data_IF_567721224715
#
_entry.id   IF_567721224715
#
_cell.length_a   1.000
_cell.length_b   1.000
_cell.length_c   1.000
_cell.angle_alpha   90.00
_cell.angle_beta   90.00
_cell.angle_gamma   90.00
#
_symmetry.space_group_name_H-M   'P 1'
#
loop_
_entity.id
_entity.type
_entity.pdbx_description
1 polymer ?
#
# COMPACT_ATOMS: atom_id res chain seq x y z
N UNK A 1 -0.74 21.16 -0.27
CA UNK A 1 0.22 21.27 -1.86
C UNK A 1 0.01 20.08 -2.33
N UNK A 2 -0.81 20.08 -3.87
CA UNK A 2 -1.09 18.86 -4.43
C UNK A 2 0.34 18.88 -5.80
N UNK A 3 1.18 18.36 -5.45
CA UNK A 3 2.29 18.18 -6.67
C UNK A 3 2.05 16.37 -7.04
N UNK A 4 0.75 15.75 -6.55
CA UNK A 4 1.28 14.43 -7.08
C UNK A 4 1.13 14.32 -8.45
N UNK A 5 1.99 14.39 -9.30
CA UNK A 5 2.49 14.26 -10.43
C UNK A 5 1.42 13.24 -10.91
N UNK A 6 0.28 13.10 -12.40
CA UNK A 6 -0.65 12.61 -12.25
C UNK A 6 -0.34 11.10 -12.80
N UNK A 7 0.86 10.92 -12.42
CA UNK A 7 1.49 9.14 -12.89
C UNK A 7 1.20 8.56 -11.54
N UNK A 8 1.05 8.85 -10.03
CA UNK A 8 0.90 8.59 -9.03
C UNK A 8 -0.38 7.71 -9.02
N UNK A 9 -1.08 7.66 -9.69
CA UNK A 9 -2.26 7.67 -9.55
C UNK A 9 -3.03 6.83 -11.02
N UNK A 10 -2.07 6.83 -11.68
CA UNK A 10 -2.37 5.88 -12.91
C UNK A 10 -1.88 4.75 -12.94
N UNK A 11 -2.71 4.02 -13.27
CA UNK A 11 -2.40 2.44 -12.75
C UNK A 11 -1.55 1.93 -14.00
N UNK A 12 -0.14 1.07 -13.67
CA UNK A 12 0.68 0.54 -14.54
C UNK A 12 0.33 -0.14 -15.28
N UNK A 13 0.24 -0.13 -17.04
CA UNK A 13 -0.33 -0.87 -17.65
C UNK A 13 -0.20 -2.92 -18.01
N UNK A 14 1.56 -3.09 -17.37
CA UNK A 14 1.78 -4.10 -16.80
C UNK A 14 1.10 -5.02 -15.79
N UNK A 15 0.55 -4.27 -14.38
CA UNK A 15 0.43 -4.77 -13.19
C UNK A 15 -1.21 -4.68 -12.72
N UNK A 16 -1.82 -3.19 -13.34
CA UNK A 16 -2.80 -2.84 -12.95
C UNK A 16 -2.72 -1.77 -11.80
N UNK A 17 -1.61 -1.84 -11.50
CA UNK A 17 -1.20 -1.31 -9.43
C UNK A 17 -0.87 0.37 -10.04
N UNK A 18 -1.22 0.98 -9.23
CA UNK A 18 -0.90 2.50 -9.06
C UNK A 18 0.37 2.43 -8.25
N UNK A 19 1.27 3.68 -7.79
CA UNK A 19 2.74 3.75 -6.94
C UNK A 19 2.38 3.22 -6.02
N UNK A 20 1.14 4.08 -5.21
CA UNK A 20 0.75 3.50 -4.15
C UNK A 20 0.78 2.16 -3.57
N UNK A 21 -0.10 1.60 -4.35
CA UNK A 21 -0.64 -0.09 -4.78
C UNK A 21 0.91 -0.85 -4.44
N UNK A 22 1.91 -0.26 -5.46
CA UNK A 22 3.27 -1.27 -5.44
C UNK A 22 4.02 -1.40 -4.07
N UNK A 23 3.67 0.33 -3.47
CA UNK A 23 4.46 0.70 -2.35
C UNK A 23 3.96 -0.67 -1.48
N UNK A 24 2.67 -0.17 -1.07
CA UNK A 24 1.65 -1.35 0.01
C UNK A 24 2.48 -2.51 -0.24
N UNK A 25 2.03 -2.72 -1.31
CA UNK A 25 2.47 -4.63 -1.35
C UNK A 25 3.93 -4.55 -1.12
N UNK A 26 4.70 -3.75 -1.22
CA UNK A 26 6.45 -4.03 -1.54
C UNK A 26 6.17 -3.98 0.65
N UNK A 27 5.94 -2.77 1.22
CA UNK A 27 6.17 -2.90 2.57
C UNK A 27 5.02 -4.42 3.13
N UNK A 28 4.23 -4.76 2.86
CA UNK A 28 3.81 -5.88 3.32
C UNK A 28 4.28 -7.12 2.66
N UNK A 29 4.90 -7.45 1.69
CA UNK A 29 5.81 -8.67 1.54
C UNK A 29 7.20 -8.82 2.65
N UNK A 30 7.49 -7.49 2.92
CA UNK A 30 8.65 -7.27 3.60
C UNK A 30 8.37 -7.53 5.36
N UNK A 31 7.35 -6.96 5.82
CA UNK A 31 7.16 -7.06 6.89
C UNK A 31 6.31 -8.65 7.25
N UNK A 32 5.86 -9.17 6.21
CA UNK A 32 5.61 -10.33 6.41
C UNK A 32 6.84 -11.07 6.26
N UNK A 33 8.22 -11.25 5.62
CA UNK A 33 8.92 -11.93 5.61
C UNK A 33 10.11 -11.58 7.13
N UNK A 34 9.96 -10.53 7.35
CA UNK A 34 10.88 -10.08 8.89
C UNK A 34 9.68 -10.62 9.63
N UNK A 35 8.23 -11.16 9.85
CA UNK A 35 7.48 -11.33 10.77
C UNK A 35 7.34 -13.00 10.84
N UNK A 36 8.52 -13.48 9.75
CA UNK A 36 8.22 -15.41 9.36
C UNK A 36 7.03 -15.74 8.86
N UNK A 37 6.86 -15.02 8.17
CA UNK A 37 5.59 -15.56 7.36
C UNK A 37 3.86 -15.19 7.95
N UNK A 38 4.18 -14.27 9.20
CA UNK A 38 2.59 -14.04 9.87
C UNK A 38 1.73 -12.46 9.53
N UNK A 39 0.55 -13.11 10.27
CA UNK A 39 -0.56 -11.91 9.18
C UNK A 39 0.38 -10.50 10.07
N UNK A 40 0.48 -9.82 9.48
CA UNK A 40 0.58 -8.17 9.36
C UNK A 40 -0.81 -7.10 10.07
N UNK A 41 -0.68 -6.98 11.27
CA UNK A 41 -1.05 -6.15 11.69
C UNK A 41 -1.85 -4.65 10.74
N UNK A 42 -2.76 -4.44 10.41
CA UNK A 42 -3.07 -3.10 9.42
C UNK A 42 -2.15 -1.75 10.00
N UNK A 43 -2.75 -1.48 11.42
CA UNK A 43 -2.02 -0.22 12.00
C UNK A 43 0.02 -0.77 11.62
N UNK A 44 0.47 -1.69 12.07
CA UNK A 44 1.48 -1.88 11.71
C UNK A 44 1.89 -1.52 10.23
N UNK A 45 1.46 -2.03 8.82
CA UNK A 45 1.37 -1.89 7.81
C UNK A 45 1.77 -0.68 7.62
N UNK A 46 0.78 0.61 8.39
CA UNK A 46 0.27 1.60 7.85
C UNK A 46 1.42 2.75 8.76
N UNK A 47 1.68 2.27 9.77
CA UNK A 47 3.07 2.83 10.26
C UNK A 47 4.50 3.09 9.26
N UNK A 48 4.45 1.48 9.00
CA UNK A 48 5.98 1.18 7.90
C UNK A 48 5.46 1.59 6.35
N UNK A 49 4.54 2.08 5.57
CA UNK A 49 4.08 2.81 4.93
C UNK A 49 4.19 4.17 4.68
N UNK A 50 4.22 4.67 5.94
CA UNK A 50 4.19 5.77 6.08
C UNK A 50 5.87 6.08 6.44
N UNK A 51 6.98 5.42 6.09
CA UNK A 51 8.33 5.41 5.97
C UNK A 51 8.60 6.16 4.59
N UNK A 52 7.95 5.12 3.72
CA UNK A 52 8.01 5.56 2.42
C UNK A 52 7.34 6.51 1.65
N UNK A 53 6.21 6.62 1.74
CA UNK A 53 5.16 7.99 1.09
C UNK A 53 3.74 8.25 2.64
N UNK A 54 4.12 9.66 1.78
CA UNK A 54 2.78 10.25 2.52
C UNK A 54 1.37 9.52 2.09
N UNK A 55 0.59 8.76 2.56
CA UNK A 55 -0.58 8.25 2.50
C UNK A 55 -1.76 8.44 3.91
N UNK A 56 -2.69 9.03 3.61
CA UNK A 56 -3.82 8.90 4.37
C UNK A 56 -3.97 7.51 4.89
N UNK A 57 -4.86 7.03 6.23
CA UNK A 57 -5.84 5.77 6.54
C UNK A 57 -7.08 5.47 5.36
N UNK A 58 -7.27 6.37 4.99
CA UNK A 58 -8.02 6.52 3.62
C UNK A 58 -7.74 5.71 2.63
N UNK A 59 -6.79 6.10 2.46
CA UNK A 59 -6.26 5.69 0.99
C UNK A 59 -5.27 4.31 0.91
N UNK A 60 -4.97 4.30 2.32
CA UNK A 60 -4.22 3.01 2.74
C UNK A 60 -5.53 1.49 2.73
N UNK A 61 -6.80 2.22 2.94
CA UNK A 61 -8.24 1.07 3.29
C UNK A 61 -8.59 0.71 1.83
N UNK A 62 -8.28 2.00 0.82
CA UNK A 62 -8.78 1.80 -0.46
C UNK A 62 -7.61 1.13 -1.17
N UNK A 63 -6.58 1.11 -0.70
CA UNK A 63 -5.02 0.36 -1.68
C UNK A 63 -6.02 -0.97 -1.12
N UNK A 64 -6.04 -1.35 0.35
CA UNK A 64 -5.90 -2.72 0.31
C UNK A 64 -7.42 -3.52 0.20
N UNK A 65 -8.71 -2.66 0.13
CA UNK A 65 -9.66 -2.93 -0.47
C UNK A 65 -9.58 -3.51 -1.98
N UNK A 66 -8.93 -2.51 -2.83
CA UNK A 66 -8.73 -3.02 -3.98
C UNK A 66 -7.49 -4.16 -4.41
N UNK A 67 -6.85 -4.50 -3.48
CA UNK A 67 -5.65 -5.67 -3.23
C UNK A 67 -6.27 -6.48 -2.69
N UNK A 68 -7.78 -7.10 -2.39
CA UNK A 68 -8.76 -8.18 -2.13
C UNK A 68 -8.33 -8.73 -0.97
N UNK A 69 -7.59 -7.55 -0.27
CA UNK A 69 -7.05 -8.14 1.23
C UNK A 69 -8.05 -8.26 2.91
N UNK A 70 -8.83 -6.64 2.51
CA UNK A 70 -10.14 -6.84 3.03
C UNK A 70 -11.51 -7.55 2.79
N UNK A 71 -12.37 -8.24 3.20
CA UNK A 71 -13.79 -8.02 2.83
C UNK A 71 -14.78 -6.66 3.44
N UNK A 72 -15.06 -5.88 2.42
CA UNK A 72 -15.73 -4.67 3.13
C UNK A 72 -17.13 -5.21 3.48
#
# INVERSE_FOLDING_TARGET
MPDASDSDRLPNLVDGLTRQERIVLHVLRQVQRERGGRPVPTVMLYGRVLEHIDLSEQELQQCLARLGTLPV
#
